data_IF_876233681721
#
_entry.id   IF_876233681721
#
_cell.length_a   1.000
_cell.length_b   1.000
_cell.length_c   1.000
_cell.angle_alpha   90.00
_cell.angle_beta   90.00
_cell.angle_gamma   90.00
#
_symmetry.space_group_name_H-M   'P 1'
#
loop_
_entity.id
_entity.type
_entity.pdbx_description
1 polymer ?
#
# COMPACT_ATOMS: atom_id res chain seq x y z
N UNK A 1 31.93 -47.57 19.93
CA UNK A 1 30.91 -47.54 19.57
C UNK A 1 30.15 -46.38 19.69
N UNK A 2 30.74 -45.89 19.08
CA UNK A 2 30.05 -45.18 16.90
C UNK A 2 28.55 -44.14 17.59
N UNK A 3 29.84 -42.98 17.36
CA UNK A 3 28.98 -41.38 16.66
C UNK A 3 27.69 -41.78 15.93
N UNK A 4 26.37 -40.99 16.07
CA UNK A 4 25.86 -40.46 14.95
C UNK A 4 25.72 -38.98 14.89
N UNK A 5 26.70 -38.34 14.25
CA UNK A 5 25.91 -36.80 13.39
C UNK A 5 25.20 -36.70 12.76
N UNK A 6 23.89 -36.16 12.67
CA UNK A 6 23.36 -35.85 11.54
C UNK A 6 23.91 -34.66 10.91
N UNK A 7 24.00 -35.88 9.44
CA UNK A 7 24.54 -35.28 8.55
C UNK A 7 23.71 -33.94 8.10
N UNK A 8 23.97 -32.65 7.38
CA UNK A 8 23.51 -31.70 6.70
C UNK A 8 23.10 -31.90 5.29
N UNK A 9 21.82 -31.60 5.02
CA UNK A 9 21.21 -32.03 3.96
C UNK A 9 21.74 -30.69 2.95
N UNK A 10 21.72 -31.10 1.72
CA UNK A 10 22.59 -30.21 0.50
C UNK A 10 21.81 -30.10 -0.51
N UNK A 11 20.80 -28.65 -0.65
CA UNK A 11 20.42 -28.71 -1.74
C UNK A 11 20.90 -28.45 -3.08
N UNK A 12 21.21 -28.93 -4.42
CA UNK A 12 21.60 -28.86 -5.42
C UNK A 12 20.70 -28.41 -6.13
N UNK A 13 20.53 -27.19 -6.04
CA UNK A 13 19.66 -26.23 -6.95
C UNK A 13 20.08 -26.68 -8.38
N UNK A 14 19.57 -27.06 -9.34
CA UNK A 14 19.89 -27.54 -10.89
C UNK A 14 19.29 -26.49 -11.64
N UNK A 15 19.16 -25.23 -11.93
CA UNK A 15 19.10 -24.47 -12.82
C UNK A 15 19.24 -24.75 -14.29
N UNK A 16 17.96 -24.80 -14.80
CA UNK A 16 18.27 -25.29 -16.21
C UNK A 16 18.97 -24.57 -17.33
N UNK A 17 20.04 -24.96 -17.65
CA UNK A 17 20.76 -24.55 -18.84
C UNK A 17 20.13 -25.01 -19.91
N UNK A 18 19.74 -24.14 -21.29
CA UNK A 18 19.22 -23.83 -22.36
C UNK A 18 19.76 -25.09 -22.99
N UNK A 19 18.99 -25.86 -23.61
CA UNK A 19 19.26 -26.78 -24.85
C UNK A 19 18.52 -26.21 -25.96
N UNK A 20 19.34 -26.12 -26.86
CA UNK A 20 19.00 -25.70 -28.26
C UNK A 20 18.77 -27.05 -29.36
N UNK A 21 17.86 -27.38 -30.02
CA UNK A 21 18.25 -28.24 -31.47
C UNK A 21 17.10 -28.88 -31.75
N UNK A 22 16.48 -29.19 -32.74
CA UNK A 22 15.86 -29.91 -34.07
C UNK A 22 14.87 -29.71 -34.24
N UNK A 23 15.31 -29.17 -35.81
CA UNK A 23 14.13 -28.53 -36.71
C UNK A 23 13.79 -30.01 -37.49
N UNK A 24 12.10 -29.61 -37.91
CA UNK A 24 11.15 -29.61 -39.50
C UNK A 24 9.75 -29.49 -39.26
N UNK A 25 10.26 -28.24 -39.84
CA UNK A 25 9.09 -28.11 -41.20
C UNK A 25 7.84 -28.97 -41.97
N UNK A 26 6.57 -28.70 -42.06
CA UNK A 26 5.83 -28.47 -42.67
C UNK A 26 5.16 -27.34 -42.86
N UNK A 27 5.45 -27.34 -44.82
CA UNK A 27 4.97 -26.21 -45.58
C UNK A 27 3.77 -26.65 -45.98
N UNK A 28 2.54 -25.39 -45.77
CA UNK A 28 1.86 -25.63 -46.70
C UNK A 28 0.67 -24.14 -46.25
N UNK A 29 0.57 -22.85 -47.10
CA UNK A 29 -0.99 -22.01 -46.65
C UNK A 29 -0.71 -20.31 -46.85
N UNK A 30 -1.25 -19.52 -47.57
CA UNK A 30 -0.98 -18.63 -48.35
C UNK A 30 -2.16 -17.85 -47.28
N UNK A 31 -1.72 -16.53 -47.38
CA UNK A 31 -2.02 -15.17 -47.53
C UNK A 31 -1.58 -14.18 -47.16
N UNK A 32 -1.31 -13.49 -48.21
CA UNK A 32 -0.76 -12.41 -48.57
C UNK A 32 -1.48 -11.69 -47.52
N UNK A 33 -1.28 -10.93 -46.73
CA UNK A 33 -2.00 -9.12 -46.32
C UNK A 33 -0.79 -8.29 -46.91
N UNK A 34 -1.70 -6.91 -47.29
CA UNK A 34 -0.53 -6.26 -47.30
C UNK A 34 -0.15 -5.34 -46.89
N UNK A 35 1.06 -5.51 -46.23
CA UNK A 35 2.16 -4.16 -45.65
C UNK A 35 2.08 -3.28 -45.39
N UNK A 36 0.74 -2.40 -44.62
CA UNK A 36 0.55 -1.14 -44.33
C UNK A 36 2.03 -0.77 -43.63
N UNK A 37 2.43 0.57 -44.35
CA UNK A 37 3.86 0.85 -44.25
C UNK A 37 3.91 1.91 -42.70
N UNK A 38 4.53 1.11 -41.80
CA UNK A 38 4.65 1.93 -40.29
C UNK A 38 5.34 3.22 -40.39
N UNK A 39 4.54 4.38 -40.30
CA UNK A 39 4.94 5.70 -40.36
C UNK A 39 6.14 5.77 -39.12
N UNK A 40 7.39 6.68 -39.09
CA UNK A 40 8.47 6.75 -38.54
C UNK A 40 7.54 7.13 -36.73
N UNK A 41 8.50 6.40 -35.69
CA UNK A 41 7.70 6.68 -34.37
C UNK A 41 8.15 8.27 -34.36
N UNK A 42 6.56 8.94 -34.05
CA UNK A 42 6.45 10.07 -33.21
C UNK A 42 7.45 10.08 -32.13
N UNK A 43 8.73 11.26 -31.55
CA UNK A 43 9.33 11.02 -30.14
C UNK A 43 7.94 11.23 -29.63
N UNK A 44 7.95 10.43 -28.25
CA UNK A 44 6.77 10.72 -27.47
C UNK A 44 7.64 11.99 -26.23
N UNK A 45 7.46 13.10 -25.88
CA UNK A 45 7.70 14.03 -25.45
C UNK A 45 8.11 13.36 -24.01
N UNK A 46 9.12 13.51 -23.31
CA UNK A 46 9.62 13.02 -22.21
C UNK A 46 9.15 13.35 -20.98
N UNK A 47 8.42 11.83 -20.67
CA UNK A 47 7.68 12.52 -19.27
C UNK A 47 8.60 13.24 -17.86
N UNK A 48 8.56 14.53 -18.05
CA UNK A 48 9.25 14.81 -16.50
C UNK A 48 8.97 14.01 -15.79
N UNK A 49 9.78 13.38 -15.02
CA UNK A 49 9.09 12.60 -14.27
C UNK A 49 9.32 13.73 -12.56
N UNK A 50 8.15 13.60 -12.09
CA UNK A 50 7.77 14.54 -11.10
C UNK A 50 8.61 13.83 -10.13
N UNK A 51 9.47 14.65 -8.93
CA UNK A 51 10.40 13.64 -7.98
C UNK A 51 9.31 12.97 -7.55
N UNK A 52 9.44 11.79 -6.98
CA UNK A 52 8.66 10.63 -6.72
C UNK A 52 8.63 11.17 -4.91
N UNK A 53 7.36 11.17 -4.35
CA UNK A 53 7.36 11.73 -3.24
C UNK A 53 7.57 10.95 -2.35
N UNK A 54 9.16 11.05 -1.31
CA UNK A 54 8.80 9.79 -0.57
C UNK A 54 7.85 9.47 0.59
N UNK A 55 7.11 8.69 0.81
CA UNK A 55 6.52 8.24 2.34
C UNK A 55 7.14 8.28 3.21
N UNK A 56 7.32 8.98 4.34
CA UNK A 56 7.98 8.61 5.69
C UNK A 56 6.83 8.12 6.68
N UNK A 57 6.87 7.57 7.50
CA UNK A 57 6.27 6.89 8.34
C UNK A 57 5.40 7.78 9.15
N UNK A 58 5.59 9.10 9.39
CA UNK A 58 5.08 10.14 9.57
C UNK A 58 3.98 10.32 8.83
N UNK A 59 4.26 10.53 7.89
CA UNK A 59 3.30 11.40 6.53
C UNK A 59 2.20 9.72 6.31
N UNK A 60 3.14 8.78 6.52
CA UNK A 60 1.89 7.55 6.71
C UNK A 60 0.94 7.52 7.47
N UNK A 61 1.44 7.84 9.54
CA UNK A 61 0.46 8.24 10.25
C UNK A 61 -0.90 9.04 9.95
N UNK A 62 -0.46 10.32 9.49
CA UNK A 62 -0.90 11.39 9.64
C UNK A 62 -2.10 10.98 8.06
N UNK A 63 -1.56 10.40 7.44
CA UNK A 63 -2.64 10.27 6.11
C UNK A 63 -3.81 9.14 6.51
N UNK A 64 -3.20 8.13 7.69
CA UNK A 64 -4.45 7.51 8.32
C UNK A 64 -5.46 7.94 8.91
N UNK A 65 -4.84 9.07 9.98
CA UNK A 65 -5.39 9.64 10.91
C UNK A 65 -6.23 10.76 10.56
N UNK A 66 -6.09 11.42 9.24
CA UNK A 66 -6.63 12.57 8.11
C UNK A 66 -8.03 11.75 7.42
N UNK A 67 -7.70 10.30 7.28
CA UNK A 67 -8.51 9.35 6.84
C UNK A 67 -9.84 9.26 7.27
N UNK A 68 -9.44 8.73 8.75
CA UNK A 68 -9.95 8.15 10.24
C UNK A 68 -11.32 9.46 10.38
N UNK A 69 -10.26 10.63 11.17
CA UNK A 69 -11.34 11.98 10.98
C UNK A 69 -12.59 12.32 9.92
N UNK A 70 -12.15 12.27 8.90
CA UNK A 70 -13.00 12.29 7.68
C UNK A 70 -13.91 11.46 8.06
N UNK A 71 -14.02 9.97 7.61
CA UNK A 71 -14.43 9.00 8.46
C UNK A 71 -15.45 9.15 9.41
N UNK A 72 -14.97 10.13 10.39
CA UNK A 72 -15.59 10.99 11.63
C UNK A 72 -16.67 11.87 11.62
N UNK A 73 -16.94 12.36 10.45
CA UNK A 73 -17.19 13.77 10.13
C UNK A 73 -16.40 14.79 9.96
N UNK A 74 -15.23 14.96 9.73
CA UNK A 74 -14.21 16.16 10.05
C UNK A 74 -14.19 16.49 8.47
N UNK A 75 -14.36 18.11 8.57
CA UNK A 75 -13.88 18.70 7.49
C UNK A 75 -12.52 19.23 7.40
N UNK A 76 -11.69 18.40 6.63
CA UNK A 76 -10.17 19.36 6.59
C UNK A 76 -10.18 20.35 5.46
N UNK A 77 -10.73 20.04 4.53
CA UNK A 77 -10.73 21.05 3.27
C UNK A 77 -11.74 21.46 3.03
N UNK A 78 -12.80 23.02 3.27
CA UNK A 78 -13.43 23.49 2.70
C UNK A 78 -13.94 22.92 1.30
N UNK A 79 -12.59 22.64 0.28
CA UNK A 79 -13.42 22.57 -1.28
C UNK A 79 -12.99 20.95 -1.07
N UNK A 80 -13.14 20.17 -0.13
CA UNK A 80 -13.38 18.53 -0.76
C UNK A 80 -14.80 18.28 -0.44
N UNK A 81 -15.06 17.10 -1.48
CA UNK A 81 -16.50 16.32 -1.14
C UNK A 81 -16.79 15.77 0.31
N UNK A 82 -18.07 16.42 0.40
CA UNK A 82 -18.19 15.36 2.01
C UNK A 82 -18.01 13.71 2.00
N UNK A 83 -17.43 13.58 3.01
CA UNK A 83 -17.33 11.59 2.96
C UNK A 83 -18.13 11.68 4.08
N UNK A 84 -19.22 10.56 3.42
CA UNK A 84 -20.55 9.99 4.84
C UNK A 84 -19.97 9.84 5.99
N UNK A 85 -20.28 9.79 7.18
CA UNK A 85 -19.71 9.65 8.26
C UNK A 85 -19.88 8.18 8.33
N UNK A 86 -18.75 7.37 8.48
CA UNK A 86 -18.34 5.72 8.81
C UNK A 86 -17.93 5.31 10.13
N UNK A 87 -18.18 5.80 11.57
CA UNK A 87 -17.77 5.15 12.59
C UNK A 87 -17.10 3.66 12.52
N UNK A 88 -17.71 2.72 11.51
CA UNK A 88 -16.74 1.15 11.78
C UNK A 88 -15.59 1.28 11.07
N UNK A 89 -15.50 2.11 10.00
CA UNK A 89 -14.38 2.08 9.36
C UNK A 89 -13.50 3.01 9.78
N UNK A 90 -13.52 4.04 10.61
CA UNK A 90 -12.74 4.89 11.30
C UNK A 90 -12.38 3.77 12.82
N UNK A 91 -12.86 3.02 13.16
CA UNK A 91 -12.37 2.32 14.46
C UNK A 91 -11.56 1.41 14.00
N UNK A 92 -11.49 0.62 12.19
CA UNK A 92 -10.58 0.10 11.53
C UNK A 92 -9.16 0.33 11.38
N UNK A 93 -9.69 1.60 11.38
CA UNK A 93 -8.20 2.87 10.77
C UNK A 93 -7.29 3.34 12.29
N UNK A 94 -8.16 3.06 13.63
CA UNK A 94 -7.84 2.92 14.57
C UNK A 94 -7.02 2.02 14.89
N UNK A 95 -7.62 0.94 14.99
CA UNK A 95 -7.08 -0.75 15.46
C UNK A 95 -5.57 -0.63 14.52
N UNK A 96 -6.05 -0.63 13.03
CA UNK A 96 -4.44 -0.65 12.63
C UNK A 96 -3.45 -0.05 12.97
N UNK A 97 -3.27 1.78 13.09
CA UNK A 97 -2.67 2.40 13.94
C UNK A 97 -2.53 1.88 15.31
N UNK A 98 -3.18 0.63 16.08
CA UNK A 98 -2.81 0.22 17.38
C UNK A 98 -2.28 -1.00 16.95
N UNK A 99 -1.90 -1.89 15.94
CA UNK A 99 -1.52 -2.98 15.60
C UNK A 99 -0.51 -2.00 15.33
N UNK A 100 -0.01 -0.90 14.43
CA UNK A 100 1.40 -0.39 13.78
C UNK A 100 2.38 -0.14 15.30
N UNK A 101 1.48 0.53 16.10
CA UNK A 101 2.13 1.04 17.33
C UNK A 101 2.90 -0.08 18.12
N UNK A 102 1.97 -1.37 18.32
CA UNK A 102 2.76 -2.58 18.73
C UNK A 102 3.49 -3.30 18.32
N UNK A 103 3.26 -3.54 17.07
CA UNK A 103 4.42 -4.03 15.96
C UNK A 103 5.49 -2.96 15.66
N UNK A 104 5.99 -1.64 15.32
CA UNK A 104 6.86 -1.13 15.49
C UNK A 104 7.89 0.01 16.90
N UNK A 105 7.15 -0.92 18.07
CA UNK A 105 7.48 -0.75 19.60
C UNK A 105 9.21 -0.77 19.50
N UNK A 106 10.03 0.08 19.82
CA UNK A 106 11.29 -0.32 19.60
C UNK A 106 12.20 -0.33 18.53
N UNK A 107 11.56 0.27 16.90
CA UNK A 107 12.01 0.63 16.04
C UNK A 107 11.78 2.02 15.49
N UNK A 108 11.12 2.59 16.33
CA UNK A 108 10.45 4.22 15.83
C UNK A 108 11.52 5.03 16.77
N UNK A 109 11.93 6.11 16.12
CA UNK A 109 12.58 7.19 16.59
C UNK A 109 11.15 8.13 17.52
N UNK A 110 12.25 8.94 18.56
CA UNK A 110 11.28 9.05 19.49
C UNK A 110 10.33 10.51 18.92
N UNK A 111 10.44 10.83 18.02
CA UNK A 111 9.08 11.64 17.30
C UNK A 111 8.48 10.61 16.16
N UNK A 112 8.52 9.84 15.71
CA UNK A 112 7.75 9.18 15.26
C UNK A 112 6.95 8.25 16.02
N UNK A 113 7.49 7.99 17.35
CA UNK A 113 6.37 7.44 18.27
C UNK A 113 5.18 8.52 18.57
N UNK A 114 6.07 9.76 19.45
CA UNK A 114 5.13 10.59 19.87
C UNK A 114 4.07 10.63 18.77
N UNK A 115 4.37 10.99 17.52
CA UNK A 115 3.18 11.20 16.14
C UNK A 115 2.29 10.13 16.41
N UNK A 116 2.67 8.76 16.66
CA UNK A 116 1.85 7.66 16.40
C UNK A 116 1.38 8.09 17.96
N UNK A 117 1.54 7.90 18.97
CA UNK A 117 0.52 7.91 20.30
C UNK A 117 -0.10 9.24 20.49
N UNK A 118 0.31 10.69 20.05
CA UNK A 118 -0.72 11.42 19.71
C UNK A 118 -1.88 11.15 18.96
N UNK A 119 -1.58 10.60 17.84
CA UNK A 119 -2.82 10.64 16.79
C UNK A 119 -3.79 9.49 17.26
N UNK A 120 -3.19 8.37 17.63
CA UNK A 120 -3.96 7.54 18.47
C UNK A 120 -5.00 8.15 19.39
N UNK A 121 -4.20 8.71 20.66
CA UNK A 121 -4.86 9.37 21.43
C UNK A 121 -5.70 10.39 21.03
N UNK A 122 -5.69 11.24 20.05
CA UNK A 122 -6.73 12.12 19.71
C UNK A 122 -8.07 11.70 19.12
N UNK A 123 -7.86 10.26 18.03
CA UNK A 123 -8.72 9.37 17.56
C UNK A 123 -9.50 8.84 18.78
N UNK A 124 -8.71 7.94 19.63
CA UNK A 124 -9.99 7.38 20.23
C UNK A 124 -10.48 8.55 20.55
N UNK A 125 -9.97 9.69 21.63
CA UNK A 125 -11.02 10.19 22.28
C UNK A 125 -12.06 10.68 21.50
N UNK A 126 -12.07 11.09 20.35
CA UNK A 126 -13.22 12.03 19.26
C UNK A 126 -14.19 10.90 18.83
N UNK A 127 -13.52 9.41 18.94
CA UNK A 127 -14.57 8.29 18.41
C UNK A 127 -15.07 7.80 19.93
N UNK A 128 -14.86 7.91 20.75
CA UNK A 128 -15.79 8.05 21.88
C UNK A 128 -16.54 8.86 21.88
N UNK A 129 -16.60 10.34 21.68
CA UNK A 129 -17.38 11.11 22.18
C UNK A 129 -18.58 11.07 21.39
N UNK A 130 -18.17 10.71 20.11
CA UNK A 130 -18.77 10.41 19.09
C UNK A 130 -19.69 9.00 18.69
N UNK A 131 -19.21 8.20 19.13
CA UNK A 131 -19.81 7.04 19.47
C UNK A 131 -21.19 6.65 20.47
N UNK A 132 -20.35 7.89 21.92
CA UNK A 132 -21.54 7.92 22.83
C UNK A 132 -22.85 9.10 23.32
N UNK A 133 -22.84 9.40 21.69
CA UNK A 133 -23.93 10.04 21.48
C UNK A 133 -23.87 11.53 22.27
N UNK A 134 -22.86 12.08 22.38
CA UNK A 134 -22.73 13.58 23.25
C UNK A 134 -22.83 14.33 22.10
N UNK A 135 -22.93 13.57 20.58
CA UNK A 135 -22.73 15.32 19.54
C UNK A 135 -24.17 14.83 18.69
N UNK A 136 -25.13 14.53 19.00
CA UNK A 136 -26.53 14.22 18.45
C UNK A 136 -27.39 15.18 18.64
N UNK A 137 -27.41 16.31 18.90
CA UNK A 137 -28.68 17.48 18.26
C UNK A 137 -28.24 18.26 17.05
N UNK A 138 -29.06 17.64 16.21
CA UNK A 138 -29.09 19.14 15.08
C UNK A 138 -30.26 19.88 15.37
N UNK A 139 -29.97 21.51 15.57
CA UNK A 139 -30.80 22.38 16.24
C UNK A 139 -32.15 22.38 15.02
N UNK A 140 -33.09 23.20 15.33
CA UNK A 140 -34.69 23.12 14.55
C UNK A 140 -34.61 23.49 13.46
#
# INVERSE_FOLDING_TARGET
MSVDEAEGFVIRDRRARSDEGGASSERAGAAASPRQAEAPPVPEPARTQEPAHVVTFSSFVFSLGTSALMLMGEQLDPRQAKVPVNLVQAKEIIDILSVLESKTRGNLTSEEQAVLEDMLYALRMKYVDLASGKSASPAP
#
